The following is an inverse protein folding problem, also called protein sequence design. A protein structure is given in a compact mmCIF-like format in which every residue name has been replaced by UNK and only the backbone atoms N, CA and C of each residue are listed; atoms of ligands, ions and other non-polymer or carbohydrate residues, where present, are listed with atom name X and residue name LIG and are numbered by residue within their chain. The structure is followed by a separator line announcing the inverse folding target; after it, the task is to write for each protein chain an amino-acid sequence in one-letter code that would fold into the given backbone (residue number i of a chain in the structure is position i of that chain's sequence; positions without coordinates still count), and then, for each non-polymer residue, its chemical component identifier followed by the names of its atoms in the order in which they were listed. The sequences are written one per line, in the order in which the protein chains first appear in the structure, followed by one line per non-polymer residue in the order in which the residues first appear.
data_IF_416206988517
#
_entry.id   IF_416206988517
#
_cell.length_a   1.000
_cell.length_b   1.000
_cell.length_c   1.000
_cell.angle_alpha   90.00
_cell.angle_beta   90.00
_cell.angle_gamma   90.00
#
_symmetry.space_group_name_H-M   'P 1'
#
loop_
_entity.id
_entity.type
_entity.pdbx_description
1 polymer ?
2 non-polymer ?
3 non-polymer ?
4 water ?
#
# COMPACT_ATOMS: atom_id res chain seq x y z
N UNK A 1 25.22 14.96 -6.24
CA UNK A 1 23.83 14.58 -6.53
C UNK A 1 23.79 13.10 -6.90
N UNK A 2 24.09 13.21 -5.05
CA UNK A 2 23.68 11.97 -4.41
C UNK A 2 23.09 12.09 -3.03
N UNK A 3 21.95 10.60 -3.36
CA UNK A 3 20.58 10.36 -2.90
C UNK A 3 20.53 9.20 -1.90
N UNK A 4 21.09 9.10 -1.11
CA UNK A 4 21.43 8.20 0.00
C UNK A 4 20.36 8.13 1.07
N UNK A 5 19.72 6.97 1.23
CA UNK A 5 18.81 6.80 2.34
C UNK A 5 19.53 6.63 3.70
N UNK A 6 18.64 7.09 4.62
CA UNK A 6 19.00 6.80 5.99
C UNK A 6 17.79 6.16 6.72
N UNK A 7 17.97 5.59 7.91
CA UNK A 7 16.84 4.96 8.61
C UNK A 7 15.75 5.96 8.95
N UNK A 8 15.97 7.38 9.01
CA UNK A 8 15.01 8.45 9.32
C UNK A 8 14.03 8.50 8.15
N UNK A 9 14.45 8.11 6.65
CA UNK A 9 13.48 8.09 5.56
C UNK A 9 12.40 7.04 5.72
N UNK A 10 12.54 6.17 6.71
CA UNK A 10 11.42 5.29 7.01
C UNK A 10 11.23 4.28 5.89
N UNK A 11 12.28 3.85 5.29
CA UNK A 11 12.18 2.89 4.21
C UNK A 11 12.09 1.47 4.79
N UNK A 12 10.98 0.61 4.42
CA UNK A 12 10.84 -0.78 4.85
C UNK A 12 10.55 -1.71 3.67
N UNK A 13 11.01 -3.01 4.01
CA UNK A 13 10.87 -4.02 2.93
C UNK A 13 10.19 -5.26 3.54
N UNK A 14 9.45 -5.97 2.68
CA UNK A 14 8.97 -7.20 3.31
C UNK A 14 10.08 -8.27 3.15
N UNK A 15 10.15 -9.25 4.09
CA UNK A 15 11.06 -10.41 3.93
C UNK A 15 10.89 -11.15 2.61
N UNK A 16 9.64 -11.27 2.18
CA UNK A 16 9.23 -11.91 0.94
C UNK A 16 9.67 -11.21 -0.31
N UNK A 17 10.17 -10.03 -0.28
CA UNK A 17 10.45 -9.17 -1.41
C UNK A 17 11.84 -9.57 -1.88
N UNK A 18 12.95 -9.07 -1.10
CA UNK A 18 14.30 -9.52 -1.42
C UNK A 18 14.47 -11.02 -1.25
N UNK A 19 13.56 -11.65 -0.51
CA UNK A 19 13.60 -13.09 -0.29
C UNK A 19 12.96 -13.88 -1.43
N UNK A 20 12.30 -13.29 -2.48
CA UNK A 20 11.54 -14.07 -3.49
C UNK A 20 12.60 -14.79 -4.36
N UNK A 21 12.34 -16.19 -4.38
CA UNK A 21 13.30 -17.05 -5.10
C UNK A 21 12.95 -17.22 -6.57
N UNK A 22 12.02 -16.47 -7.07
CA UNK A 22 11.82 -16.38 -8.51
C UNK A 22 11.04 -17.56 -9.12
N UNK A 23 10.34 -18.16 -8.31
CA UNK A 23 9.40 -19.17 -8.80
C UNK A 23 8.10 -18.59 -9.30
N UNK A 24 7.72 -18.65 -10.53
CA UNK A 24 6.64 -17.95 -11.19
C UNK A 24 5.60 -19.00 -11.56
N UNK A 25 4.26 -18.75 -12.14
CA UNK A 25 3.41 -19.86 -12.60
C UNK A 25 4.01 -20.57 -13.83
N UNK A 26 5.33 -20.18 -14.57
CA UNK A 26 5.82 -21.08 -15.58
C UNK A 26 7.25 -21.52 -15.29
N UNK A 27 7.88 -21.46 -14.07
CA UNK A 27 9.34 -21.52 -14.01
C UNK A 27 9.69 -21.93 -12.56
N UNK A 28 10.70 -22.63 -12.47
CA UNK A 28 11.33 -22.84 -11.18
C UNK A 28 12.09 -21.64 -10.67
N UNK A 29 12.48 -21.92 -9.22
CA UNK A 29 13.21 -20.83 -8.53
C UNK A 29 14.57 -20.63 -9.21
N UNK A 30 15.15 -19.46 -9.28
CA UNK A 30 16.43 -19.10 -9.88
C UNK A 30 17.41 -18.60 -8.81
N UNK A 31 16.90 -18.44 -7.55
CA UNK A 31 17.76 -18.06 -6.43
C UNK A 31 17.45 -18.94 -5.23
N UNK A 32 18.54 -19.19 -4.51
CA UNK A 32 18.35 -19.94 -3.26
C UNK A 32 17.68 -19.04 -2.24
N UNK A 33 17.18 -19.59 -1.18
CA UNK A 33 16.39 -19.12 -0.03
C UNK A 33 17.36 -18.45 0.97
N UNK A 34 16.82 -17.10 1.23
CA UNK A 34 17.70 -16.28 2.07
C UNK A 34 17.26 -16.55 3.53
N UNK A 35 18.27 -16.57 4.38
CA UNK A 35 17.91 -16.52 5.82
C UNK A 35 17.37 -15.13 6.18
N UNK A 36 16.18 -14.95 6.84
CA UNK A 36 15.71 -13.70 7.42
C UNK A 36 16.73 -12.82 8.14
N UNK A 37 17.67 -13.55 8.91
CA UNK A 37 18.85 -12.85 9.33
C UNK A 37 19.73 -12.10 8.36
N UNK A 38 20.07 -12.80 7.39
CA UNK A 38 20.69 -12.25 6.22
C UNK A 38 20.12 -10.95 5.72
N UNK A 39 18.83 -11.15 5.49
CA UNK A 39 18.16 -10.02 4.81
C UNK A 39 18.08 -8.78 5.67
N UNK A 40 17.93 -9.08 7.00
CA UNK A 40 17.93 -7.96 7.94
C UNK A 40 19.27 -7.20 7.90
N UNK A 41 20.44 -7.91 7.94
CA UNK A 41 21.78 -7.37 7.86
C UNK A 41 21.93 -6.56 6.59
N UNK A 42 21.53 -7.23 5.41
CA UNK A 42 21.87 -6.56 4.11
C UNK A 42 21.11 -5.29 3.89
N UNK A 43 19.86 -5.33 4.34
CA UNK A 43 18.93 -4.19 4.22
C UNK A 43 19.31 -3.03 5.13
N UNK A 44 19.82 -3.44 6.35
CA UNK A 44 20.30 -2.34 7.20
C UNK A 44 21.50 -1.65 6.60
N UNK A 45 22.38 -2.51 5.92
CA UNK A 45 23.48 -1.82 5.29
C UNK A 45 23.13 -0.80 4.20
N UNK A 46 21.99 -1.07 3.56
CA UNK A 46 21.54 -0.26 2.40
C UNK A 46 20.82 0.99 2.88
N UNK A 47 20.60 1.03 4.27
CA UNK A 47 19.96 2.31 4.58
C UNK A 47 18.49 2.09 4.97
N UNK A 48 17.98 0.99 4.95
CA UNK A 48 16.60 0.73 5.32
C UNK A 48 16.35 1.02 6.80
N UNK A 49 15.07 1.16 7.19
CA UNK A 49 14.65 1.48 8.55
C UNK A 49 14.08 0.28 9.22
N UNK A 50 13.49 -0.76 8.39
CA UNK A 50 12.91 -1.95 9.02
C UNK A 50 12.40 -2.95 7.98
N UNK A 51 11.91 -3.94 8.62
CA UNK A 51 11.41 -4.97 7.72
C UNK A 51 9.96 -5.31 8.11
N UNK A 52 9.23 -6.16 7.37
CA UNK A 52 7.87 -6.68 7.69
C UNK A 52 7.89 -8.16 7.30
N UNK A 53 6.84 -8.80 7.73
CA UNK A 53 6.91 -10.22 7.53
C UNK A 53 5.49 -10.83 7.53
N UNK A 54 5.22 -11.97 6.76
CA UNK A 54 4.13 -12.91 7.06
C UNK A 54 4.71 -13.86 8.12
N UNK A 55 3.69 -14.35 8.93
CA UNK A 55 4.04 -15.41 9.84
C UNK A 55 4.93 -16.48 9.23
N UNK A 56 4.62 -16.96 8.01
CA UNK A 56 5.29 -18.15 7.46
C UNK A 56 6.56 -17.70 6.77
N UNK A 57 6.88 -16.31 6.69
CA UNK A 57 8.21 -15.96 6.16
C UNK A 57 9.25 -16.22 7.26
N UNK A 58 8.79 -16.15 8.45
CA UNK A 58 9.65 -16.09 9.62
C UNK A 58 9.80 -17.47 10.28
N UNK A 59 8.68 -18.03 10.51
CA UNK A 59 8.59 -19.35 11.11
C UNK A 59 7.97 -20.30 10.08
N UNK A 60 8.66 -21.35 9.56
CA UNK A 60 8.23 -22.39 8.62
C UNK A 60 6.92 -23.04 9.08
N UNK A 61 6.07 -23.05 8.14
CA UNK A 61 4.74 -23.60 8.32
C UNK A 61 4.91 -24.97 9.00
N UNK A 62 4.25 -25.24 9.95
CA UNK A 62 4.37 -26.57 10.51
C UNK A 62 5.19 -26.54 11.81
N UNK A 63 6.25 -25.57 11.94
CA UNK A 63 7.15 -25.42 13.06
C UNK A 63 6.58 -25.86 14.39
N UNK A 64 7.59 -26.74 15.19
CA UNK A 64 7.03 -26.85 16.53
C UNK A 64 7.09 -25.54 17.31
N UNK A 65 6.73 -25.55 18.57
CA UNK A 65 6.78 -24.37 19.41
C UNK A 65 8.15 -24.11 20.00
N UNK A 66 9.28 -25.03 19.83
CA UNK A 66 10.70 -24.94 20.21
C UNK A 66 11.56 -24.55 19.03
N UNK A 67 11.23 -24.88 17.80
CA UNK A 67 11.67 -24.22 16.59
C UNK A 67 11.05 -22.81 16.52
N UNK A 68 9.88 -22.54 16.60
CA UNK A 68 9.20 -21.26 16.71
C UNK A 68 10.00 -20.29 17.56
N UNK A 69 10.23 -20.76 18.76
CA UNK A 69 10.94 -19.77 19.57
C UNK A 69 12.34 -19.43 19.05
N UNK A 70 13.17 -20.32 18.66
CA UNK A 70 14.46 -20.38 17.99
C UNK A 70 14.56 -19.35 16.85
N UNK A 71 13.53 -19.50 15.90
CA UNK A 71 13.32 -18.59 14.78
C UNK A 71 13.19 -17.15 15.23
N UNK A 72 12.23 -17.07 16.20
CA UNK A 72 12.04 -15.72 16.70
C UNK A 72 13.29 -15.14 17.34
N UNK A 73 13.96 -15.87 18.26
CA UNK A 73 15.18 -15.41 18.93
C UNK A 73 16.29 -15.03 17.99
N UNK A 74 16.58 -15.81 16.98
CA UNK A 74 17.58 -15.38 16.00
C UNK A 74 17.25 -14.02 15.40
N UNK A 75 15.83 -13.96 15.13
CA UNK A 75 15.39 -12.77 14.36
C UNK A 75 15.71 -11.51 15.16
N UNK A 76 15.21 -11.64 16.36
CA UNK A 76 15.33 -10.61 17.38
C UNK A 76 16.78 -10.18 17.57
N UNK A 77 17.69 -11.22 17.66
CA UNK A 77 19.09 -10.79 17.71
C UNK A 77 19.52 -9.88 16.60
N UNK A 78 19.11 -10.30 15.26
CA UNK A 78 19.57 -9.46 14.16
C UNK A 78 19.04 -8.04 14.23
N UNK A 79 17.67 -7.89 14.69
CA UNK A 79 17.16 -6.53 14.80
C UNK A 79 17.96 -5.69 15.79
N UNK A 80 18.24 -6.43 17.00
CA UNK A 80 19.05 -5.71 17.99
C UNK A 80 20.45 -5.37 17.49
N UNK A 81 21.08 -6.19 16.72
CA UNK A 81 22.41 -5.93 16.17
C UNK A 81 22.35 -4.82 15.14
N UNK A 82 21.22 -4.48 14.43
CA UNK A 82 21.29 -3.59 13.25
C UNK A 82 20.54 -2.30 13.62
N UNK A 83 19.56 -2.43 14.69
CA UNK A 83 18.68 -1.29 14.95
C UNK A 83 17.45 -1.29 14.05
N UNK A 84 17.21 -2.39 13.25
CA UNK A 84 16.07 -2.41 12.36
C UNK A 84 14.77 -2.59 13.15
N UNK A 85 13.73 -1.96 12.61
CA UNK A 85 12.43 -2.12 13.27
C UNK A 85 11.56 -3.09 12.46
N UNK A 86 10.37 -3.42 13.11
CA UNK A 86 9.32 -4.20 12.44
C UNK A 86 7.98 -3.46 12.53
N UNK A 87 7.70 -2.53 11.57
CA UNK A 87 6.53 -1.68 11.82
C UNK A 87 5.22 -2.41 11.57
N UNK A 88 5.28 -3.45 10.70
CA UNK A 88 4.08 -4.04 10.11
C UNK A 88 4.37 -5.52 9.98
N UNK A 89 3.25 -6.26 10.24
CA UNK A 89 3.29 -7.70 10.02
C UNK A 89 1.91 -8.13 9.47
N UNK A 90 1.89 -9.39 9.01
CA UNK A 90 0.74 -9.86 8.24
C UNK A 90 0.72 -11.37 8.27
N UNK A 91 -0.37 -12.05 7.95
CA UNK A 91 -0.59 -13.48 7.88
C UNK A 91 -0.54 -14.02 6.47
N UNK A 92 0.09 -15.20 6.26
CA UNK A 92 -0.02 -15.93 4.98
C UNK A 92 -1.32 -16.75 5.15
N UNK A 93 -2.42 -16.26 4.43
CA UNK A 93 -3.58 -17.16 4.28
C UNK A 93 -3.83 -17.47 2.80
N UNK A 94 -2.61 -17.65 1.98
CA UNK A 94 -2.81 -17.80 0.54
C UNK A 94 -2.10 -19.07 0.07
N UNK A 95 -0.88 -19.46 0.68
CA UNK A 95 0.03 -20.44 0.10
C UNK A 95 -0.50 -21.86 0.25
N UNK A 96 -0.70 -22.18 1.35
CA UNK A 96 -1.05 -23.52 1.77
C UNK A 96 -2.34 -23.98 1.10
N UNK A 97 -2.42 -25.28 0.58
CA UNK A 97 -3.53 -25.66 -0.32
C UNK A 97 -4.86 -25.52 0.44
N UNK A 98 -4.88 -25.61 1.84
CA UNK A 98 -6.09 -25.52 2.67
C UNK A 98 -6.80 -24.19 2.32
N UNK A 99 -6.03 -23.07 1.86
CA UNK A 99 -6.51 -21.73 1.55
C UNK A 99 -7.07 -21.56 0.15
N UNK A 100 -7.25 -22.81 -0.62
CA UNK A 100 -7.40 -22.68 -2.05
C UNK A 100 -8.67 -21.87 -2.38
N UNK A 101 -9.80 -21.89 -1.45
CA UNK A 101 -11.01 -21.14 -1.67
C UNK A 101 -11.16 -20.00 -0.66
N UNK A 102 -9.91 -19.58 -0.13
CA UNK A 102 -9.99 -18.40 0.73
C UNK A 102 -9.63 -18.81 2.14
N UNK A 103 -9.59 -17.68 2.99
CA UNK A 103 -9.29 -17.98 4.41
C UNK A 103 -10.45 -17.45 5.25
N UNK A 104 -10.77 -16.15 5.25
CA UNK A 104 -11.90 -15.70 6.08
C UNK A 104 -13.21 -15.90 5.30
N UNK A 105 -13.27 -16.03 3.94
CA UNK A 105 -14.49 -16.30 3.20
C UNK A 105 -14.55 -17.65 2.49
N UNK A 106 -13.71 -18.61 2.97
CA UNK A 106 -13.65 -19.92 2.32
C UNK A 106 -15.05 -20.61 2.58
N UNK A 107 -15.58 -21.34 1.63
CA UNK A 107 -16.91 -21.91 1.85
C UNK A 107 -16.94 -22.85 3.04
N UNK A 108 -15.83 -23.64 3.23
CA UNK A 108 -15.80 -24.48 4.40
C UNK A 108 -15.67 -23.65 5.67
N UNK A 109 -16.62 -23.92 6.63
CA UNK A 109 -16.62 -23.10 7.83
C UNK A 109 -15.38 -23.45 8.70
N UNK A 110 -14.89 -24.78 8.67
CA UNK A 110 -13.71 -25.13 9.46
C UNK A 110 -12.43 -24.41 8.99
N UNK A 111 -12.39 -24.17 7.78
CA UNK A 111 -11.22 -23.42 7.26
C UNK A 111 -11.23 -21.99 7.80
N UNK A 112 -12.45 -21.46 7.75
CA UNK A 112 -12.56 -20.07 8.11
C UNK A 112 -12.18 -19.95 9.60
N UNK A 113 -12.51 -20.88 10.51
CA UNK A 113 -12.11 -20.85 11.92
C UNK A 113 -10.61 -20.94 12.14
N UNK A 114 -9.97 -21.89 11.25
CA UNK A 114 -8.54 -22.11 11.28
C UNK A 114 -7.80 -20.85 10.80
N UNK A 115 -8.42 -20.07 9.66
CA UNK A 115 -7.79 -18.84 9.22
C UNK A 115 -7.69 -17.84 10.36
N UNK A 116 -8.82 -17.71 11.19
CA UNK A 116 -8.81 -16.70 12.25
C UNK A 116 -7.80 -17.03 13.36
N UNK A 117 -7.71 -18.39 13.71
CA UNK A 117 -6.79 -18.78 14.79
C UNK A 117 -5.32 -18.54 14.35
N UNK A 118 -5.01 -18.87 13.00
CA UNK A 118 -3.65 -18.61 12.48
C UNK A 118 -3.36 -17.15 12.65
N UNK A 119 -4.30 -16.26 12.25
CA UNK A 119 -4.19 -14.79 12.25
C UNK A 119 -3.87 -14.30 13.67
N UNK A 120 -4.70 -14.72 14.63
CA UNK A 120 -4.58 -14.26 16.01
C UNK A 120 -3.28 -14.65 16.70
N UNK A 121 -2.81 -15.80 16.43
CA UNK A 121 -1.47 -16.20 16.92
C UNK A 121 -0.39 -15.22 16.39
N UNK A 122 -0.51 -14.73 15.01
CA UNK A 122 0.54 -13.90 14.52
C UNK A 122 0.36 -12.48 15.06
N UNK A 123 -0.92 -12.02 15.44
CA UNK A 123 -1.10 -10.66 15.98
C UNK A 123 -0.32 -10.54 17.30
N UNK A 124 -0.35 -11.76 18.06
CA UNK A 124 0.41 -11.69 19.29
C UNK A 124 1.90 -11.48 19.13
N UNK A 125 2.46 -12.32 18.07
CA UNK A 125 3.86 -12.07 17.71
C UNK A 125 4.14 -10.65 17.33
N UNK A 126 3.34 -10.14 16.25
CA UNK A 126 3.58 -8.80 15.76
C UNK A 126 3.73 -7.80 16.90
N UNK A 127 2.69 -7.84 17.84
CA UNK A 127 2.71 -7.02 19.05
C UNK A 127 4.00 -7.17 19.86
N UNK A 128 4.50 -8.39 20.12
CA UNK A 128 5.82 -8.66 20.67
C UNK A 128 6.93 -7.92 19.94
N UNK A 129 6.94 -7.94 18.68
CA UNK A 129 8.06 -7.38 17.91
C UNK A 129 7.92 -5.90 17.68
N UNK A 130 6.68 -5.33 18.12
CA UNK A 130 6.57 -3.87 18.13
C UNK A 130 5.85 -3.25 16.94
N UNK A 131 5.06 -4.23 16.18
CA UNK A 131 4.57 -3.67 14.88
C UNK A 131 3.41 -2.71 15.28
N UNK A 132 3.13 -1.75 14.54
CA UNK A 132 2.04 -0.81 14.88
C UNK A 132 0.81 -1.19 14.05
N UNK A 133 1.08 -1.85 12.75
CA UNK A 133 0.04 -2.10 11.72
C UNK A 133 0.10 -3.57 11.36
N UNK A 134 -1.20 -4.06 11.29
CA UNK A 134 -1.31 -5.46 10.89
C UNK A 134 -2.07 -5.51 9.55
N UNK A 135 -1.46 -5.93 8.48
CA UNK A 135 -2.07 -5.90 7.14
C UNK A 135 -2.84 -7.20 6.96
N UNK A 136 -3.97 -7.10 6.22
CA UNK A 136 -4.73 -8.26 5.70
C UNK A 136 -4.90 -8.13 4.14
N UNK A 137 -4.21 -9.02 3.33
CA UNK A 137 -4.39 -9.14 1.88
C UNK A 137 -5.21 -10.44 1.69
N UNK A 138 -6.55 -10.23 1.33
CA UNK A 138 -7.22 -11.55 1.15
C UNK A 138 -7.04 -11.95 -0.34
N UNK A 139 -5.87 -12.52 -0.73
CA UNK A 139 -5.54 -12.78 -2.15
C UNK A 139 -6.28 -14.06 -2.57
N UNK A 140 -6.87 -14.89 -1.63
CA UNK A 140 -7.59 -16.10 -2.06
C UNK A 140 -9.09 -15.89 -1.73
N UNK A 141 -9.61 -14.76 -1.38
CA UNK A 141 -11.01 -14.43 -1.22
C UNK A 141 -11.63 -13.88 -2.52
N UNK A 142 -12.57 -14.89 -3.19
CA UNK A 142 -13.00 -14.45 -4.54
C UNK A 142 -13.40 -15.75 -5.27
N UNK A 143 -13.37 -15.64 -6.56
CA UNK A 143 -14.01 -16.78 -7.28
C UNK A 143 -13.48 -16.69 -8.74
N UNK A 144 -13.55 -17.93 -9.46
CA UNK A 144 -13.33 -17.99 -10.90
C UNK A 144 -14.64 -18.11 -11.67
N UNK A 145 -15.75 -18.41 -10.81
CA UNK A 145 -17.03 -18.61 -11.50
C UNK A 145 -18.20 -18.12 -10.67
N UNK A 146 -19.35 -17.65 -11.22
CA UNK A 146 -20.26 -16.76 -10.57
C UNK A 146 -21.15 -17.53 -9.54
N UNK A 147 -21.27 -18.97 -9.61
CA UNK A 147 -22.17 -19.62 -8.65
C UNK A 147 -21.33 -20.12 -7.48
N UNK A 148 -19.99 -20.08 -7.45
CA UNK A 148 -19.07 -20.70 -6.45
C UNK A 148 -19.01 -19.81 -5.21
N UNK A 149 -19.46 -18.53 -5.21
CA UNK A 149 -19.39 -17.59 -4.08
C UNK A 149 -20.63 -16.70 -4.12
N UNK A 150 -21.43 -16.76 -3.10
CA UNK A 150 -22.44 -15.72 -2.94
C UNK A 150 -21.76 -14.48 -2.31
N UNK A 151 -21.70 -13.32 -3.03
CA UNK A 151 -20.86 -12.29 -2.47
C UNK A 151 -21.43 -11.63 -1.23
N UNK A 152 -22.73 -11.48 -1.11
CA UNK A 152 -23.34 -10.97 0.10
C UNK A 152 -22.99 -11.80 1.31
N UNK A 153 -23.17 -13.23 1.16
CA UNK A 153 -22.75 -14.05 2.27
C UNK A 153 -21.24 -13.91 2.53
N UNK A 154 -20.47 -13.83 1.43
CA UNK A 154 -19.05 -13.74 1.73
C UNK A 154 -18.66 -12.41 2.44
N UNK A 155 -19.37 -11.30 2.17
CA UNK A 155 -18.99 -10.04 2.86
C UNK A 155 -19.43 -10.14 4.30
N UNK A 156 -20.63 -10.82 4.53
CA UNK A 156 -20.95 -11.12 5.91
C UNK A 156 -19.83 -11.87 6.62
N UNK A 157 -19.25 -12.93 6.06
CA UNK A 157 -18.13 -13.64 6.67
C UNK A 157 -16.88 -12.72 6.74
N UNK A 158 -16.65 -11.93 5.82
CA UNK A 158 -15.44 -11.11 5.97
C UNK A 158 -15.67 -10.11 7.10
N UNK A 159 -16.89 -9.51 7.22
CA UNK A 159 -17.10 -8.55 8.29
C UNK A 159 -17.00 -9.26 9.64
N UNK A 160 -17.57 -10.49 9.73
CA UNK A 160 -17.47 -11.27 10.97
C UNK A 160 -16.03 -11.48 11.41
N UNK A 161 -15.12 -11.87 10.44
CA UNK A 161 -13.71 -12.14 10.73
C UNK A 161 -13.02 -10.84 11.21
N UNK A 162 -13.21 -9.72 10.53
CA UNK A 162 -12.56 -8.47 10.96
C UNK A 162 -13.12 -7.97 12.30
N UNK A 163 -14.49 -8.10 12.51
CA UNK A 163 -15.02 -7.77 13.81
C UNK A 163 -14.45 -8.63 14.92
N UNK A 164 -14.22 -9.94 14.75
CA UNK A 164 -13.66 -10.74 15.86
C UNK A 164 -12.17 -10.35 15.99
N UNK A 165 -11.47 -10.04 14.95
CA UNK A 165 -10.10 -9.56 15.17
C UNK A 165 -10.10 -8.29 16.03
N UNK A 166 -11.02 -7.36 15.70
CA UNK A 166 -11.11 -6.07 16.39
C UNK A 166 -11.39 -6.36 17.87
N UNK A 167 -12.41 -7.30 18.08
CA UNK A 167 -12.64 -7.67 19.46
C UNK A 167 -11.38 -8.14 20.16
N UNK A 168 -10.67 -9.02 19.56
CA UNK A 168 -9.55 -9.68 20.26
C UNK A 168 -8.53 -8.59 20.61
N UNK A 169 -8.16 -7.66 19.74
CA UNK A 169 -7.12 -6.63 19.95
C UNK A 169 -7.55 -5.70 21.08
N UNK A 170 -8.85 -5.39 21.20
CA UNK A 170 -9.29 -4.41 22.18
C UNK A 170 -9.57 -5.12 23.52
N UNK A 171 -9.69 -6.48 23.38
CA UNK A 171 -9.80 -7.21 24.64
C UNK A 171 -8.42 -7.38 25.24
N UNK A 172 -7.38 -7.48 24.34
CA UNK A 172 -6.02 -7.67 24.87
C UNK A 172 -5.48 -6.30 25.29
N UNK A 173 -6.10 -5.20 24.99
CA UNK A 173 -5.39 -3.93 25.18
C UNK A 173 -4.26 -3.75 24.16
N UNK A 174 -4.22 -4.19 23.01
CA UNK A 174 -3.10 -3.95 22.09
C UNK A 174 -3.24 -2.64 21.28
N UNK A 175 -2.05 -2.05 21.09
CA UNK A 175 -2.06 -0.89 20.23
C UNK A 175 -1.77 -1.24 18.76
N UNK A 176 -2.57 -1.69 18.16
CA UNK A 176 -2.33 -2.21 16.84
C UNK A 176 -3.52 -1.82 15.97
N UNK A 177 -3.37 -1.39 14.81
CA UNK A 177 -4.49 -1.18 13.92
C UNK A 177 -4.41 -2.18 12.78
N UNK A 178 -5.55 -2.22 11.99
CA UNK A 178 -5.52 -3.09 10.83
C UNK A 178 -5.58 -2.30 9.53
N UNK A 179 -4.98 -2.87 8.50
CA UNK A 179 -4.89 -2.17 7.20
C UNK A 179 -5.30 -3.21 6.17
N UNK A 180 -6.45 -3.05 5.44
CA UNK A 180 -6.79 -3.99 4.38
C UNK A 180 -6.08 -3.54 3.11
N UNK A 181 -5.46 -4.56 2.39
CA UNK A 181 -4.74 -4.28 1.12
C UNK A 181 -5.60 -4.83 -0.03
N UNK A 182 -6.18 -3.93 -0.93
CA UNK A 182 -7.01 -4.41 -2.04
C UNK A 182 -6.06 -5.00 -3.10
N UNK A 183 -6.68 -5.91 -3.90
CA UNK A 183 -6.12 -6.33 -5.18
C UNK A 183 -7.31 -6.75 -6.08
N UNK A 184 -7.35 -6.43 -7.40
CA UNK A 184 -8.57 -6.67 -8.11
C UNK A 184 -8.69 -8.11 -8.51
N UNK A 185 -7.63 -8.82 -8.82
CA UNK A 185 -7.67 -10.22 -9.30
C UNK A 185 -6.25 -10.74 -9.06
N UNK A 186 -6.05 -12.08 -9.35
CA UNK A 186 -4.81 -12.84 -9.33
C UNK A 186 -4.37 -13.02 -7.86
N UNK A 187 -4.47 -14.17 -7.29
CA UNK A 187 -4.58 -15.43 -8.02
C UNK A 187 -6.01 -15.90 -8.22
N UNK A 188 -7.01 -15.33 -7.64
CA UNK A 188 -8.41 -15.64 -8.01
C UNK A 188 -8.83 -14.77 -9.21
N UNK A 189 -9.88 -15.28 -9.87
CA UNK A 189 -10.36 -14.67 -11.13
C UNK A 189 -10.75 -13.24 -10.95
N UNK A 190 -11.51 -13.23 -9.74
CA UNK A 190 -11.86 -11.93 -9.19
C UNK A 190 -11.64 -11.98 -7.66
N UNK A 191 -11.13 -10.91 -7.07
CA UNK A 191 -10.84 -10.82 -5.67
C UNK A 191 -11.83 -9.84 -5.06
N UNK A 192 -12.44 -10.30 -3.73
CA UNK A 192 -13.38 -9.36 -3.10
C UNK A 192 -12.68 -8.11 -2.53
N UNK A 193 -13.33 -7.04 -2.41
CA UNK A 193 -12.87 -5.68 -2.17
C UNK A 193 -11.70 -5.39 -3.12
N UNK A 194 -11.92 -5.23 -4.42
CA UNK A 194 -10.89 -5.33 -5.42
C UNK A 194 -10.07 -4.03 -5.47
N UNK A 195 -10.56 -2.91 -5.04
CA UNK A 195 -9.95 -1.62 -5.08
C UNK A 195 -9.91 -0.94 -3.72
N UNK A 196 -9.13 0.21 -3.56
CA UNK A 196 -9.17 1.07 -2.37
C UNK A 196 -10.63 1.45 -2.12
N UNK A 197 -11.40 1.93 -3.14
CA UNK A 197 -12.75 2.44 -2.84
C UNK A 197 -13.65 1.34 -2.23
N UNK A 198 -13.49 0.00 -2.76
CA UNK A 198 -14.38 -1.02 -2.18
C UNK A 198 -13.90 -1.32 -0.78
N UNK A 199 -12.60 -1.31 -0.44
CA UNK A 199 -12.08 -1.53 0.90
C UNK A 199 -12.45 -0.41 1.86
N UNK A 200 -12.46 0.89 1.51
CA UNK A 200 -12.91 2.04 2.32
C UNK A 200 -14.38 1.91 2.67
N UNK A 201 -15.20 1.46 1.62
CA UNK A 201 -16.64 1.34 1.81
C UNK A 201 -16.91 0.30 2.88
N UNK A 202 -16.14 -0.87 2.67
CA UNK A 202 -16.41 -2.02 3.53
C UNK A 202 -16.07 -1.69 4.98
N UNK A 203 -15.05 -0.89 5.17
CA UNK A 203 -14.63 -0.58 6.53
C UNK A 203 -15.76 0.03 7.36
N UNK A 204 -16.56 0.96 6.60
CA UNK A 204 -17.57 1.77 7.25
C UNK A 204 -18.68 0.90 7.85
N UNK A 205 -18.76 -0.42 7.48
CA UNK A 205 -19.78 -1.34 8.00
C UNK A 205 -19.25 -2.19 9.14
N UNK A 206 -17.84 -1.96 9.55
CA UNK A 206 -17.47 -2.86 10.66
C UNK A 206 -17.92 -2.26 11.99
N UNK A 207 -17.86 -3.15 13.00
CA UNK A 207 -18.27 -2.58 14.25
C UNK A 207 -17.39 -1.45 14.79
N UNK A 208 -16.07 -1.66 14.68
CA UNK A 208 -15.26 -0.56 15.19
C UNK A 208 -14.43 0.08 14.06
N UNK A 209 -14.98 0.95 13.15
CA UNK A 209 -14.30 1.35 11.91
C UNK A 209 -12.98 2.05 12.21
N UNK A 210 -12.86 2.57 13.51
CA UNK A 210 -11.68 3.41 13.68
C UNK A 210 -10.40 2.60 13.83
N UNK A 211 -10.55 1.27 13.86
CA UNK A 211 -9.43 0.34 13.95
C UNK A 211 -8.87 -0.07 12.60
N UNK A 212 -9.63 0.34 11.48
CA UNK A 212 -9.23 -0.26 10.22
C UNK A 212 -8.96 0.89 9.27
N UNK A 213 -7.77 0.66 8.33
CA UNK A 213 -7.65 1.61 7.22
C UNK A 213 -7.22 0.75 6.01
N UNK A 214 -6.49 1.39 5.16
CA UNK A 214 -6.19 0.65 3.96
C UNK A 214 -4.66 0.55 3.90
N UNK A 215 -4.16 -0.47 3.08
CA UNK A 215 -2.76 -0.49 2.61
C UNK A 215 -2.78 -0.58 1.09
N UNK A 216 -2.94 0.50 0.36
CA UNK A 216 -3.05 0.40 -1.08
C UNK A 216 -1.66 0.01 -1.63
N UNK A 217 -1.65 -0.60 -2.84
CA UNK A 217 -0.35 -0.84 -3.47
C UNK A 217 -0.49 -0.30 -4.91
N UNK A 218 0.72 0.43 -5.24
CA UNK A 218 0.73 1.03 -6.56
C UNK A 218 0.12 0.12 -7.60
N UNK A 219 0.84 -1.08 -7.78
CA UNK A 219 0.54 -1.90 -8.95
C UNK A 219 -0.84 -2.58 -8.95
N UNK A 220 -1.46 -2.68 -7.68
CA UNK A 220 -2.80 -3.31 -7.67
C UNK A 220 -3.93 -2.35 -8.07
N UNK A 221 -3.89 -1.01 -7.77
CA UNK A 221 -4.88 -0.16 -8.44
C UNK A 221 -4.65 -0.09 -9.93
N UNK A 222 -3.37 -0.05 -10.36
CA UNK A 222 -3.08 0.03 -11.76
C UNK A 222 -3.53 -1.15 -12.61
N UNK A 223 -3.70 -2.29 -11.78
CA UNK A 223 -4.19 -3.49 -12.45
C UNK A 223 -5.67 -3.34 -12.81
N UNK A 224 -6.36 -2.31 -12.18
CA UNK A 224 -7.66 -1.91 -12.71
C UNK A 224 -7.61 -0.69 -13.63
N UNK A 225 -6.44 -0.18 -14.07
CA UNK A 225 -6.45 0.99 -14.97
C UNK A 225 -6.88 2.21 -14.13
N UNK A 226 -6.68 2.19 -12.70
CA UNK A 226 -7.12 3.36 -11.94
C UNK A 226 -5.90 4.26 -11.58
N UNK A 227 -6.27 5.60 -11.20
CA UNK A 227 -5.18 6.60 -11.04
C UNK A 227 -4.73 6.46 -9.60
N UNK A 228 -3.54 5.84 -9.33
CA UNK A 228 -3.17 5.54 -7.97
C UNK A 228 -3.04 6.78 -7.08
N UNK A 229 -2.44 7.93 -7.54
CA UNK A 229 -2.48 9.07 -6.61
C UNK A 229 -3.88 9.57 -6.30
N UNK A 230 -4.90 9.52 -7.23
CA UNK A 230 -6.29 9.84 -6.89
C UNK A 230 -6.85 8.88 -5.82
N UNK A 231 -6.58 7.66 -5.90
CA UNK A 231 -6.93 6.66 -4.90
C UNK A 231 -6.43 7.01 -3.51
N UNK A 232 -5.19 7.34 -3.49
CA UNK A 232 -4.50 7.62 -2.21
C UNK A 232 -5.08 8.95 -1.69
N UNK A 233 -5.30 10.06 -2.49
CA UNK A 233 -6.00 11.30 -2.14
C UNK A 233 -7.28 10.92 -1.39
N UNK A 234 -8.11 9.98 -2.01
CA UNK A 234 -9.35 9.68 -1.34
C UNK A 234 -9.15 9.01 -0.01
N UNK A 235 -8.16 7.98 0.04
CA UNK A 235 -7.85 7.38 1.31
C UNK A 235 -7.40 8.48 2.31
N UNK A 236 -6.51 9.41 1.94
CA UNK A 236 -6.15 10.51 2.84
C UNK A 236 -7.37 11.35 3.20
N UNK A 237 -8.22 11.67 2.35
CA UNK A 237 -9.40 12.49 2.69
C UNK A 237 -10.28 11.77 3.68
N UNK A 238 -10.28 10.36 3.71
CA UNK A 238 -11.09 9.62 4.65
C UNK A 238 -10.34 9.47 5.97
N UNK A 239 -9.22 9.82 6.10
CA UNK A 239 -8.39 9.56 7.26
C UNK A 239 -7.90 8.14 7.35
N UNK A 240 -7.71 7.34 6.30
CA UNK A 240 -7.55 5.91 6.40
C UNK A 240 -6.24 5.43 5.68
N UNK A 241 -5.32 6.30 5.40
CA UNK A 241 -4.04 5.82 4.85
C UNK A 241 -3.12 5.40 6.00
N UNK A 242 -3.29 4.10 6.44
CA UNK A 242 -2.51 3.55 7.53
C UNK A 242 -1.11 3.13 7.12
N UNK A 243 -0.95 2.69 5.89
CA UNK A 243 0.30 2.05 5.43
C UNK A 243 0.26 2.10 3.90
N UNK A 244 1.37 1.88 3.19
CA UNK A 244 1.29 1.94 1.73
C UNK A 244 2.25 0.84 1.31
N UNK A 245 2.00 0.35 0.01
CA UNK A 245 3.02 -0.52 -0.61
C UNK A 245 3.49 0.20 -1.89
N UNK A 246 4.74 0.34 -1.92
CA UNK A 246 5.28 1.07 -3.08
C UNK A 246 5.91 0.10 -4.07
N UNK A 247 5.68 0.26 -5.48
CA UNK A 247 6.37 -0.61 -6.42
C UNK A 247 5.89 -0.06 -7.79
N UNK A 248 6.11 -0.78 -8.86
CA UNK A 248 5.78 -0.32 -10.20
C UNK A 248 4.95 -1.42 -10.88
N UNK A 249 4.38 -0.97 -11.96
CA UNK A 249 3.54 -1.89 -12.74
C UNK A 249 3.35 -1.30 -14.14
N UNK A 250 3.50 -2.02 -15.18
CA UNK A 250 3.27 -1.46 -16.55
C UNK A 250 1.84 -1.90 -16.93
N UNK A 251 0.83 -1.21 -16.51
CA UNK A 251 -0.49 -1.33 -17.08
C UNK A 251 -1.21 -2.57 -16.59
N UNK A 252 -2.25 -2.92 -17.31
CA UNK A 252 -3.26 -3.88 -16.88
C UNK A 252 -2.79 -5.26 -17.39
N UNK A 253 -2.23 -5.97 -16.43
CA UNK A 253 -1.66 -7.31 -16.76
C UNK A 253 -1.44 -8.05 -15.44
N UNK A 254 -0.78 -9.15 -15.39
CA UNK A 254 -0.41 -9.83 -14.13
C UNK A 254 0.40 -8.84 -13.31
N UNK A 255 0.33 -9.24 -11.80
CA UNK A 255 0.99 -8.32 -10.85
C UNK A 255 2.51 -8.41 -10.88
N UNK A 256 3.12 -7.20 -11.53
CA UNK A 256 4.56 -7.35 -11.81
C UNK A 256 5.38 -7.18 -10.51
N UNK A 257 4.92 -6.13 -9.63
CA UNK A 257 5.75 -5.86 -8.47
C UNK A 257 7.16 -5.31 -8.74
N UNK A 258 7.41 -4.54 -9.85
CA UNK A 258 8.74 -4.03 -10.20
C UNK A 258 9.19 -3.04 -9.11
N UNK A 259 10.45 -2.80 -9.04
CA UNK A 259 10.90 -1.83 -8.05
C UNK A 259 10.12 -0.55 -8.29
N UNK A 260 10.06 0.21 -7.21
CA UNK A 260 9.45 1.51 -7.18
C UNK A 260 10.23 2.52 -8.03
N UNK A 261 9.58 3.27 -8.97
CA UNK A 261 10.03 4.20 -10.00
C UNK A 261 9.71 3.56 -11.36
N UNK A 262 9.97 2.14 -11.36
CA UNK A 262 9.63 1.53 -12.64
C UNK A 262 8.10 1.46 -12.83
N UNK A 263 7.68 1.14 -14.03
CA UNK A 263 6.25 1.33 -14.26
C UNK A 263 5.93 2.68 -14.86
N UNK A 264 4.80 3.13 -14.20
CA UNK A 264 4.39 4.51 -14.51
C UNK A 264 5.22 5.51 -13.72
N UNK A 265 6.20 6.04 -14.26
CA UNK A 265 7.07 6.97 -13.56
C UNK A 265 6.27 8.29 -13.27
N UNK A 266 5.40 8.89 -14.21
CA UNK A 266 4.77 10.16 -13.80
C UNK A 266 3.85 9.92 -12.60
N UNK A 267 3.12 8.76 -12.59
CA UNK A 267 2.29 8.43 -11.44
C UNK A 267 3.07 8.35 -10.14
N UNK A 268 4.28 7.78 -10.19
CA UNK A 268 5.17 7.75 -9.02
C UNK A 268 5.54 9.20 -8.61
N UNK A 269 5.65 10.19 -9.45
CA UNK A 269 6.12 11.59 -9.16
C UNK A 269 4.93 12.16 -8.38
N UNK A 270 3.59 11.93 -9.07
CA UNK A 270 2.54 12.68 -8.38
C UNK A 270 2.18 11.95 -7.05
N UNK A 271 2.55 10.62 -6.95
CA UNK A 271 2.30 9.98 -5.63
C UNK A 271 3.27 10.56 -4.57
N UNK A 272 4.51 10.71 -4.81
CA UNK A 272 5.45 11.31 -3.86
C UNK A 272 5.12 12.77 -3.56
N UNK A 273 4.69 13.54 -4.54
CA UNK A 273 4.21 14.90 -4.37
C UNK A 273 3.10 14.95 -3.34
N UNK A 274 2.16 13.98 -3.49
CA UNK A 274 1.04 13.90 -2.60
C UNK A 274 1.35 13.35 -1.19
N UNK A 275 2.13 12.30 -1.06
CA UNK A 275 2.45 11.85 0.31
C UNK A 275 3.21 12.92 1.09
N UNK A 276 4.18 13.54 0.30
CA UNK A 276 5.01 14.47 1.09
C UNK A 276 4.19 15.76 1.35
N UNK A 277 3.19 16.11 0.49
CA UNK A 277 2.58 17.40 0.80
C UNK A 277 1.40 17.20 1.72
N UNK A 278 0.89 16.06 1.83
CA UNK A 278 -0.15 15.73 2.81
C UNK A 278 0.52 15.45 4.15
N UNK A 279 2.02 15.13 4.18
CA UNK A 279 2.67 14.83 5.46
C UNK A 279 2.39 13.42 5.97
N UNK A 280 2.18 12.43 4.96
CA UNK A 280 2.06 11.04 5.40
C UNK A 280 3.27 10.66 6.25
N UNK A 281 2.91 9.99 7.44
CA UNK A 281 4.15 9.79 8.19
C UNK A 281 4.37 8.34 8.56
N UNK A 282 3.61 7.40 7.75
CA UNK A 282 3.89 6.00 8.06
C UNK A 282 5.15 5.57 7.30
N UNK A 283 5.43 4.21 7.34
CA UNK A 283 6.54 3.62 6.60
C UNK A 283 6.38 3.75 5.09
N UNK A 284 7.53 3.96 4.40
CA UNK A 284 7.53 3.85 2.95
C UNK A 284 8.00 2.44 2.64
N UNK A 285 6.98 1.59 2.54
CA UNK A 285 7.24 0.16 2.39
C UNK A 285 7.23 -0.33 0.94
N UNK A 286 8.30 -1.17 0.61
CA UNK A 286 8.46 -1.60 -0.79
C UNK A 286 7.99 -3.05 -0.85
N UNK A 287 6.85 -3.23 -1.60
CA UNK A 287 6.44 -4.56 -1.90
C UNK A 287 6.73 -4.99 -3.34
N UNK A 288 8.02 -5.49 -3.58
CA UNK A 288 8.48 -5.56 -4.98
C UNK A 288 9.12 -6.96 -5.15
N UNK A 289 9.32 -7.48 -6.30
CA UNK A 289 10.08 -8.70 -6.54
C UNK A 289 11.21 -8.38 -7.54
N UNK A 290 12.45 -8.70 -7.01
CA UNK A 290 13.57 -8.54 -7.95
C UNK A 290 13.43 -9.54 -9.11
N UNK A 291 13.42 -9.06 -10.31
CA UNK A 291 13.07 -10.03 -11.35
C UNK A 291 13.87 -11.29 -11.20
N UNK A 292 13.38 -12.45 -11.73
CA UNK A 292 14.05 -13.74 -11.59
C UNK A 292 15.24 -13.87 -12.53
N UNK A 293 15.53 -12.89 -13.47
CA UNK A 293 16.75 -12.76 -14.27
C UNK A 293 17.96 -12.55 -13.36
N UNK A 294 17.72 -12.09 -12.13
CA UNK A 294 18.73 -11.46 -11.31
C UNK A 294 19.46 -12.46 -10.41
N UNK A 295 20.76 -12.25 -10.13
CA UNK A 295 21.34 -13.01 -9.03
C UNK A 295 21.21 -12.24 -7.72
N UNK A 296 21.86 -12.62 -6.60
CA UNK A 296 21.73 -11.80 -5.40
C UNK A 296 22.36 -10.42 -5.52
N UNK A 297 23.39 -10.12 -6.32
CA UNK A 297 23.83 -8.75 -6.50
C UNK A 297 22.73 -7.88 -7.10
N UNK A 298 21.91 -8.52 -8.16
CA UNK A 298 20.79 -7.87 -8.83
C UNK A 298 19.77 -7.51 -7.77
N UNK A 299 19.51 -8.45 -6.77
CA UNK A 299 18.59 -8.23 -5.68
C UNK A 299 18.84 -6.97 -4.85
N UNK A 300 20.09 -6.95 -4.31
CA UNK A 300 20.37 -5.70 -3.60
C UNK A 300 20.46 -4.45 -4.44
N UNK A 301 20.73 -4.45 -5.68
CA UNK A 301 20.66 -3.32 -6.63
C UNK A 301 19.23 -2.78 -6.72
N UNK A 302 18.34 -3.77 -6.94
CA UNK A 302 16.93 -3.52 -7.21
C UNK A 302 16.30 -2.80 -6.02
N UNK A 303 16.61 -3.38 -4.67
CA UNK A 303 16.11 -2.82 -3.39
C UNK A 303 16.77 -1.43 -3.19
N UNK A 304 18.08 -1.26 -3.50
CA UNK A 304 18.59 0.11 -3.44
C UNK A 304 17.78 1.00 -4.38
N UNK A 305 17.55 0.53 -5.80
CA UNK A 305 17.01 1.59 -6.69
C UNK A 305 15.64 2.03 -6.11
N UNK A 306 14.89 1.12 -5.35
CA UNK A 306 13.60 1.56 -4.78
C UNK A 306 13.70 2.84 -3.95
N UNK A 307 14.59 2.75 -3.03
CA UNK A 307 14.88 3.92 -2.19
C UNK A 307 15.39 5.15 -2.87
N UNK A 308 16.37 4.91 -3.90
CA UNK A 308 16.94 6.05 -4.66
C UNK A 308 15.79 6.80 -5.29
N UNK A 309 14.84 5.93 -5.95
CA UNK A 309 13.90 6.60 -6.88
C UNK A 309 12.95 7.48 -6.07
N UNK A 310 12.63 6.96 -4.95
CA UNK A 310 11.81 7.69 -3.99
C UNK A 310 12.47 9.02 -3.61
N UNK A 311 13.80 9.01 -3.25
CA UNK A 311 14.46 10.30 -2.92
C UNK A 311 14.60 11.22 -4.10
N UNK A 312 14.91 10.72 -5.30
CA UNK A 312 15.02 11.65 -6.42
C UNK A 312 13.66 12.32 -6.55
N UNK A 313 12.54 11.47 -6.60
CA UNK A 313 11.22 12.05 -6.92
C UNK A 313 10.73 13.00 -5.82
N UNK A 314 11.12 12.74 -4.62
CA UNK A 314 10.90 13.71 -3.57
C UNK A 314 11.56 15.06 -3.86
N UNK A 315 12.85 14.99 -4.17
CA UNK A 315 13.52 16.28 -4.44
C UNK A 315 12.76 16.98 -5.55
N UNK A 316 12.42 16.36 -6.76
CA UNK A 316 11.82 17.00 -7.94
C UNK A 316 10.41 17.50 -7.58
N UNK A 317 9.63 16.83 -6.69
CA UNK A 317 8.30 17.29 -6.34
C UNK A 317 8.33 18.52 -5.44
N UNK A 318 9.26 18.57 -4.51
CA UNK A 318 9.56 19.70 -3.62
C UNK A 318 10.04 20.89 -4.45
N UNK A 319 10.91 20.72 -5.52
CA UNK A 319 11.45 21.91 -6.20
C UNK A 319 10.28 22.46 -6.97
N UNK A 320 9.26 21.48 -7.56
CA UNK A 320 8.12 21.91 -8.40
C UNK A 320 7.23 22.82 -7.52
N UNK A 321 6.95 22.39 -6.24
CA UNK A 321 6.00 23.13 -5.42
C UNK A 321 6.53 24.44 -4.83
N UNK A 322 7.98 24.38 -4.79
CA UNK A 322 8.66 25.57 -4.33
C UNK A 322 8.85 26.65 -5.36
N UNK A 323 8.57 26.35 -6.64
CA UNK A 323 9.01 27.23 -7.72
C UNK A 323 7.95 28.34 -7.79
N UNK A 324 8.33 29.69 -7.68
CA UNK A 324 7.35 30.76 -7.75
C UNK A 324 6.55 30.61 -9.06
N UNK A 325 7.26 30.19 -10.28
CA UNK A 325 6.53 30.23 -11.54
C UNK A 325 5.41 29.15 -11.45
N UNK A 326 5.74 28.10 -10.76
CA UNK A 326 4.73 27.03 -10.68
C UNK A 326 3.62 27.61 -9.79
N UNK A 327 3.91 28.26 -8.61
CA UNK A 327 2.81 28.79 -7.80
C UNK A 327 2.04 29.86 -8.61
N UNK A 328 2.55 30.68 -9.46
CA UNK A 328 1.80 31.62 -10.33
C UNK A 328 0.85 30.79 -11.15
N UNK A 329 1.53 29.63 -11.88
CA UNK A 329 0.69 28.82 -12.78
C UNK A 329 -0.55 28.29 -12.05
N UNK A 330 -0.33 27.78 -10.78
CA UNK A 330 -1.41 27.08 -10.06
C UNK A 330 -2.52 28.11 -9.80
N UNK A 331 -2.15 29.47 -9.61
CA UNK A 331 -3.20 30.48 -9.56
C UNK A 331 -3.82 30.71 -10.94
N UNK A 332 -3.06 30.59 -11.93
CA UNK A 332 -3.64 30.87 -13.26
C UNK A 332 -4.70 29.76 -13.50
N UNK A 333 -4.48 28.61 -12.94
CA UNK A 333 -5.35 27.47 -13.24
C UNK A 333 -6.47 27.37 -12.24
N UNK A 334 -6.48 28.39 -11.30
CA UNK A 334 -7.52 28.47 -10.29
C UNK A 334 -7.52 27.33 -9.32
N UNK A 335 -6.27 26.68 -8.99
CA UNK A 335 -6.32 25.73 -7.88
C UNK A 335 -6.57 26.43 -6.55
N UNK A 336 -6.23 27.66 -6.33
CA UNK A 336 -6.62 28.47 -5.19
C UNK A 336 -8.15 28.53 -5.08
N UNK A 337 -8.88 28.64 -6.10
CA UNK A 337 -10.33 28.72 -6.05
C UNK A 337 -10.96 27.37 -5.80
N UNK A 338 -10.25 26.25 -6.22
CA UNK A 338 -10.83 24.94 -5.90
C UNK A 338 -10.83 24.71 -4.40
N UNK A 339 -9.84 25.33 -3.65
CA UNK A 339 -9.75 25.14 -2.21
C UNK A 339 -10.76 26.02 -1.46
N UNK A 340 -11.45 26.90 -2.11
CA UNK A 340 -12.40 27.73 -1.33
C UNK A 340 -13.78 27.09 -1.38
N UNK A 341 -14.58 27.27 -0.28
CA UNK A 341 -15.95 26.74 -0.27
C UNK A 341 -16.75 27.35 -1.42
N UNK A 342 -17.69 26.45 -1.99
CA UNK A 342 -18.58 26.88 -3.09
C UNK A 342 -19.62 27.88 -2.56
N UNK A 343 -20.10 27.45 -1.38
CA UNK A 343 -21.21 28.30 -0.93
C UNK A 343 -21.16 28.34 0.60
N UNK A 344 -20.22 29.09 1.06
CA UNK A 344 -20.16 29.13 2.54
C UNK A 344 -21.20 30.16 3.03
N UNK A 345 -21.86 30.85 2.10
CA UNK A 345 -22.95 31.76 2.30
C UNK A 345 -24.26 31.07 2.60
N UNK A 346 -24.20 29.81 2.27
CA UNK A 346 -25.33 28.96 2.67
C UNK A 346 -26.27 28.84 1.46
N UNK A 347 -27.25 27.83 1.72
CA UNK A 347 -28.17 27.45 0.64
C UNK A 347 -29.11 28.58 0.25
N UNK A 348 -29.71 29.23 1.23
CA UNK A 348 -30.61 30.33 0.93
C UNK A 348 -30.04 31.48 0.18
N UNK A 349 -28.75 31.86 0.61
CA UNK A 349 -28.01 32.89 -0.12
C UNK A 349 -27.74 32.48 -1.55
N UNK A 350 -27.29 31.17 -1.75
CA UNK A 350 -27.09 30.64 -3.11
C UNK A 350 -28.32 30.79 -3.99
N UNK A 351 -29.46 30.46 -3.32
CA UNK A 351 -30.69 30.48 -4.09
C UNK A 351 -31.19 31.88 -4.40
N UNK A 352 -30.82 32.87 -3.70
CA UNK A 352 -31.24 34.25 -3.94
C UNK A 352 -30.14 34.98 -4.72
N UNK A 353 -29.01 34.34 -5.01
CA UNK A 353 -27.93 35.00 -5.76
C UNK A 353 -28.18 34.90 -7.26
N UNK A 354 -28.67 35.91 -7.83
CA UNK A 354 -28.83 36.06 -9.26
C UNK A 354 -27.57 35.88 -10.07
N UNK A 355 -26.37 36.17 -9.52
CA UNK A 355 -25.08 36.05 -10.21
C UNK A 355 -24.61 34.59 -10.38
N UNK A 356 -25.43 33.81 -9.62
CA UNK A 356 -25.22 32.37 -9.67
C UNK A 356 -26.09 31.72 -10.74
N UNK A 357 -27.08 32.41 -11.33
CA UNK A 357 -27.83 31.73 -12.38
C UNK A 357 -28.43 32.67 -13.42
N UNK A 358 -29.41 33.41 -13.06
CA UNK A 358 -30.28 34.30 -13.83
C UNK A 358 -29.31 35.24 -14.55
N UNK A 359 -28.13 35.63 -13.86
CA UNK A 359 -27.28 36.68 -14.42
C UNK A 359 -25.84 36.27 -14.53
N UNK A 360 -25.81 34.85 -14.59
CA UNK A 360 -24.50 34.27 -14.82
C UNK A 360 -24.18 34.16 -16.31
N UNK A 361 -23.06 34.86 -16.67
CA UNK A 361 -22.67 34.90 -18.07
C UNK A 361 -21.94 33.59 -18.37
N UNK A 362 -22.68 32.52 -18.93
CA UNK A 362 -22.06 31.25 -19.19
C UNK A 362 -21.04 31.21 -20.30
N UNK A 363 -21.22 31.87 -21.33
CA UNK A 363 -20.22 32.06 -22.38
C UNK A 363 -18.89 32.66 -21.95
N UNK A 364 -18.98 33.75 -21.03
CA UNK A 364 -17.71 34.38 -20.64
C UNK A 364 -16.89 33.38 -19.84
N UNK A 365 -17.57 32.69 -18.94
CA UNK A 365 -16.96 31.68 -18.11
C UNK A 365 -16.43 30.48 -18.89
N UNK A 366 -17.26 29.95 -19.97
CA UNK A 366 -16.78 28.83 -20.81
C UNK A 366 -15.52 29.33 -21.55
N UNK A 367 -15.34 30.61 -21.92
CA UNK A 367 -14.25 31.11 -22.76
C UNK A 367 -12.92 31.09 -22.00
N UNK A 368 -13.02 30.98 -20.55
CA UNK A 368 -11.72 31.10 -19.92
C UNK A 368 -10.90 29.82 -20.17
N UNK A 369 -9.67 29.86 -20.54
CA UNK A 369 -8.85 28.67 -20.56
C UNK A 369 -8.45 28.22 -19.15
N UNK A 370 -8.25 26.88 -18.98
CA UNK A 370 -7.78 26.51 -17.67
C UNK A 370 -6.25 26.57 -17.51
N UNK A 371 -5.51 26.71 -18.53
CA UNK A 371 -4.04 26.80 -18.49
C UNK A 371 -3.37 25.60 -17.89
N UNK A 372 -4.01 24.36 -18.00
CA UNK A 372 -3.46 23.14 -17.42
C UNK A 372 -2.23 22.66 -18.22
N UNK A 373 -2.17 22.73 -19.58
CA UNK A 373 -1.02 22.19 -20.32
C UNK A 373 0.25 22.94 -19.93
N UNK A 374 0.11 24.29 -19.67
CA UNK A 374 1.39 25.01 -19.36
C UNK A 374 1.85 24.52 -17.99
N UNK A 375 0.94 24.34 -17.07
CA UNK A 375 1.14 23.84 -15.74
C UNK A 375 1.72 22.43 -15.74
N UNK A 376 1.22 21.59 -16.71
CA UNK A 376 1.72 20.21 -16.71
C UNK A 376 3.10 20.17 -17.37
N UNK A 377 3.48 21.03 -18.40
CA UNK A 377 4.83 20.96 -18.86
C UNK A 377 5.77 21.49 -17.77
N UNK A 378 5.35 22.46 -16.96
CA UNK A 378 6.22 22.83 -15.85
C UNK A 378 6.62 21.74 -14.93
N UNK A 379 5.47 20.84 -14.71
CA UNK A 379 5.70 19.64 -13.97
C UNK A 379 6.60 18.60 -14.59
N UNK A 380 6.47 18.46 -15.98
CA UNK A 380 7.42 17.65 -16.77
C UNK A 380 8.85 18.18 -16.68
N UNK A 381 9.07 19.53 -16.88
CA UNK A 381 10.43 20.06 -16.87
C UNK A 381 11.07 19.93 -15.48
N UNK A 382 10.27 19.97 -14.41
CA UNK A 382 10.74 19.71 -13.05
C UNK A 382 11.14 18.30 -12.76
N UNK A 383 10.27 17.32 -13.10
CA UNK A 383 10.64 15.91 -13.01
C UNK A 383 11.87 15.56 -13.88
N UNK A 384 12.18 16.10 -15.00
CA UNK A 384 13.29 15.70 -15.85
C UNK A 384 14.54 16.53 -15.52
N UNK A 385 14.38 17.46 -14.58
CA UNK A 385 15.58 18.22 -14.22
C UNK A 385 15.87 19.21 -15.33
N UNK A 386 14.71 19.70 -16.11
CA UNK A 386 14.89 20.57 -17.28
C UNK A 386 14.17 21.87 -16.99
N UNK A 387 14.48 22.71 -15.89
CA UNK A 387 14.44 23.14 -14.50
C UNK A 387 15.02 22.14 -13.49
#
# INVERSE_FOLDING_TARGET
MNYQPTPEDRFTFGLWTVGWQGRDPFGDATRRALDPVESVQRLAELGAHGVTFHDDDLIPFGSSDSEREEHVKRFRQALDDTGMKVPMATTNLFTHPVFKDGGFTANDRDVRRYALRKTIRNIDLAVELGAETYVAWGGREGAESGGAKDVRDALDRMKEAFDLLGEYVTSQGYDIRFAIEPKPNEPRGDILLPTVGHALAFIERLERPELYGVNPEVGHEQMAGLNFPHGIAQALWAGKLFHIDLNGQNGIKYDQDLRFGAGDLRAAFWLVDLLESAGYSGPRHFDFKPPRTEDFDGVWASAAGCMRNYLILKERAAAFRADPEVQEALRASRLDELARPTAADGLQALLDDRSAFEEFDVDAAAARGMAFERLDQLAMDHLLGARG
#
